data_IF_998634503582
#
_entry.id   IF_998634503582
#
_cell.length_a   1.000
_cell.length_b   1.000
_cell.length_c   1.000
_cell.angle_alpha   90.00
_cell.angle_beta   90.00
_cell.angle_gamma   90.00
#
_symmetry.space_group_name_H-M   'P 1'
#
loop_
_entity.id
_entity.type
_entity.pdbx_description
1 polymer ?
#
# COMPACT_ATOMS: atom_id res chain seq x y z
N UNK A 1 6.67 5.76 -10.60
CA UNK A 1 6.47 5.12 -9.49
C UNK A 1 7.38 3.05 -9.81
N UNK A 2 6.73 2.58 -10.60
CA UNK A 2 6.97 1.62 -10.89
C UNK A 2 8.73 1.64 -11.81
N UNK A 3 8.41 2.19 -12.96
CA UNK A 3 9.65 2.62 -13.53
C UNK A 3 11.06 2.78 -12.54
N UNK A 4 10.93 3.70 -11.88
CA UNK A 4 11.78 4.56 -11.24
C UNK A 4 12.62 3.04 -10.19
N UNK A 5 11.76 2.24 -9.12
CA UNK A 5 11.69 1.24 -8.90
C UNK A 5 12.48 0.06 -9.61
N UNK A 6 12.42 0.01 -11.12
CA UNK A 6 13.13 -1.00 -11.83
C UNK A 6 14.24 -0.63 -12.17
N UNK A 7 14.36 0.62 -12.01
CA UNK A 7 15.09 1.51 -12.90
C UNK A 7 16.49 1.41 -11.66
N UNK A 8 15.92 1.35 -10.50
CA UNK A 8 17.40 1.39 -8.91
C UNK A 8 17.37 -0.13 -8.60
N UNK A 9 16.66 -0.95 -9.19
CA UNK A 9 16.84 -2.39 -8.81
C UNK A 9 18.04 -2.90 -10.00
N UNK A 10 17.53 -2.49 -10.93
CA UNK A 10 19.03 -2.87 -12.05
C UNK A 10 19.84 -2.13 -11.87
N UNK A 11 20.28 -1.51 -11.15
CA UNK A 11 21.84 -1.23 -10.57
C UNK A 11 22.65 -1.84 -9.91
N UNK A 12 21.60 -2.98 -9.41
CA UNK A 12 22.39 -4.12 -8.03
C UNK A 12 22.99 -5.40 -8.55
N UNK A 13 23.73 -5.80 -8.45
CA UNK A 13 24.34 -6.68 -8.57
C UNK A 13 23.66 -8.35 -9.35
N UNK A 14 23.64 -8.67 -10.55
CA UNK A 14 23.12 -9.70 -10.99
C UNK A 14 21.25 -9.24 -11.23
N UNK A 15 20.64 -8.68 -11.47
CA UNK A 15 19.30 -8.11 -11.79
C UNK A 15 19.70 -7.33 -13.54
N UNK A 16 20.93 -6.74 -13.45
CA UNK A 16 20.96 -6.07 -14.50
C UNK A 16 20.35 -6.55 -15.81
N UNK A 17 20.42 -5.60 -17.02
CA UNK A 17 20.11 -6.02 -18.30
C UNK A 17 18.43 -5.54 -18.78
N UNK A 18 18.40 -5.95 -20.28
CA UNK A 18 17.44 -5.08 -20.91
C UNK A 18 15.70 -5.73 -20.00
N UNK A 19 14.76 -5.39 -19.96
CA UNK A 19 13.33 -5.27 -19.81
C UNK A 19 12.38 -5.30 -20.84
N UNK A 20 11.89 -6.31 -20.79
CA UNK A 20 10.72 -6.04 -22.21
C UNK A 20 9.36 -5.74 -21.61
N UNK A 21 8.76 -4.77 -21.80
CA UNK A 21 7.58 -4.77 -21.32
C UNK A 21 6.34 -5.02 -22.25
N UNK A 22 5.43 -6.18 -21.60
CA UNK A 22 3.92 -7.06 -22.22
C UNK A 22 2.93 -6.50 -21.13
N UNK A 23 1.84 -6.51 -21.79
CA UNK A 23 0.43 -6.40 -21.23
C UNK A 23 -0.24 -7.97 -21.35
N UNK A 24 -0.30 -8.24 -20.31
CA UNK A 24 -0.99 -9.64 -19.90
C UNK A 24 -2.80 -9.56 -20.10
N UNK A 25 -3.16 -8.30 -19.99
CA UNK A 25 -4.43 -8.19 -19.85
C UNK A 25 -4.92 -6.50 -20.13
N UNK A 26 -5.53 -6.19 -20.79
CA UNK A 26 -5.60 -4.98 -21.42
C UNK A 26 -7.10 -4.79 -20.38
N UNK A 27 -7.91 -5.04 -20.66
CA UNK A 27 -9.09 -4.74 -19.71
C UNK A 27 -9.24 -4.54 -18.63
N UNK A 28 -8.20 -5.02 -17.66
CA UNK A 28 -7.76 -4.35 -15.92
C UNK A 28 -6.01 -3.84 -15.76
N UNK A 29 -5.83 -3.40 -17.25
CA UNK A 29 -4.59 -2.81 -17.52
C UNK A 29 -3.24 -3.36 -16.85
N UNK A 30 -3.31 -4.78 -16.59
CA UNK A 30 -2.69 -5.73 -16.22
C UNK A 30 -1.01 -6.09 -17.12
N UNK A 31 -0.03 -5.27 -16.70
CA UNK A 31 1.17 -5.35 -17.43
C UNK A 31 2.39 -6.30 -16.33
N UNK A 32 3.18 -6.51 -17.54
CA UNK A 32 4.95 -7.18 -17.08
C UNK A 32 5.87 -6.96 -17.48
N UNK A 33 7.22 -6.38 -16.97
CA UNK A 33 7.82 -5.76 -17.01
C UNK A 33 9.20 -7.60 -17.22
N UNK A 34 9.88 -7.77 -18.01
CA UNK A 34 10.45 -9.47 -18.10
C UNK A 34 12.02 -9.25 -18.42
N UNK A 35 12.79 -9.24 -17.68
CA UNK A 35 14.29 -9.52 -17.94
C UNK A 35 14.69 -10.89 -17.74
N UNK A 36 15.76 -11.69 -17.56
CA UNK A 36 16.81 -12.77 -17.52
C UNK A 36 16.37 -13.01 -15.76
N UNK A 37 16.72 -11.89 -15.31
CA UNK A 37 16.70 -12.16 -14.06
C UNK A 37 15.72 -11.27 -12.86
N UNK A 38 15.16 -10.65 -13.42
CA UNK A 38 14.02 -9.60 -12.77
C UNK A 38 12.92 -9.48 -13.91
N UNK A 39 11.63 -9.42 -13.31
CA UNK A 39 10.61 -9.20 -13.36
C UNK A 39 9.89 -8.20 -12.49
N UNK A 40 8.67 -7.50 -13.01
CA UNK A 40 7.61 -7.22 -12.22
C UNK A 40 6.34 -7.46 -12.85
N UNK A 41 4.98 -7.64 -12.27
CA UNK A 41 4.20 -7.81 -12.63
C UNK A 41 3.11 -6.44 -11.80
N UNK A 42 2.22 -5.68 -12.23
CA UNK A 42 1.43 -4.75 -12.30
C UNK A 42 0.06 -5.16 -11.94
N UNK A 43 -0.82 -5.04 -11.01
CA UNK A 43 -2.36 -5.04 -11.06
C UNK A 43 -2.58 -6.57 -11.55
N UNK A 44 -1.83 -7.50 -10.76
CA UNK A 44 -2.42 -9.15 -11.19
C UNK A 44 -3.65 -9.09 -10.26
N UNK A 45 -4.34 -9.86 -11.43
CA UNK A 45 -5.78 -10.25 -11.14
C UNK A 45 -6.08 -11.66 -11.19
N UNK A 46 -6.84 -12.31 -10.70
CA UNK A 46 -6.78 -13.96 -10.66
C UNK A 46 -6.69 -14.49 -12.02
N UNK A 47 -7.61 -14.45 -13.11
CA UNK A 47 -7.09 -14.77 -14.44
C UNK A 47 -5.57 -14.39 -14.93
N UNK A 48 -4.71 -13.60 -14.37
CA UNK A 48 -3.56 -13.27 -14.78
C UNK A 48 -2.03 -14.43 -13.90
N UNK A 49 -3.15 -14.94 -12.49
CA UNK A 49 -2.11 -15.51 -11.92
C UNK A 49 -1.18 -16.60 -12.50
N UNK A 50 -1.96 -17.40 -13.57
CA UNK A 50 -1.56 -18.08 -14.34
C UNK A 50 0.10 -17.67 -15.18
N UNK A 51 0.06 -16.33 -15.92
CA UNK A 51 0.91 -15.68 -16.10
C UNK A 51 2.30 -15.71 -15.16
N UNK A 52 1.60 -14.99 -14.13
CA UNK A 52 2.82 -14.89 -12.81
C UNK A 52 3.63 -15.64 -12.61
N UNK A 53 3.28 -16.96 -12.84
CA UNK A 53 3.39 -18.22 -12.07
C UNK A 53 4.59 -18.69 -12.98
N UNK A 54 4.22 -18.45 -14.46
CA UNK A 54 5.30 -18.54 -15.61
C UNK A 54 6.43 -17.64 -15.79
N UNK A 55 6.31 -16.47 -14.93
CA UNK A 55 7.40 -15.99 -15.09
C UNK A 55 8.13 -15.53 -13.60
N UNK A 56 7.74 -16.52 -12.64
CA UNK A 56 8.18 -16.76 -11.46
C UNK A 56 9.09 -17.89 -11.30
N UNK A 57 8.56 -19.00 -12.19
CA UNK A 57 9.04 -20.20 -12.58
C UNK A 57 10.24 -20.36 -13.27
N UNK A 58 9.94 -19.60 -14.52
CA UNK A 58 11.28 -19.12 -15.64
C UNK A 58 12.45 -18.46 -14.66
N UNK A 59 12.39 -17.75 -13.89
CA UNK A 59 13.29 -16.65 -13.17
C UNK A 59 13.64 -17.72 -11.44
N UNK A 60 13.81 -18.52 -11.50
CA UNK A 60 14.05 -19.57 -9.92
C UNK A 60 15.32 -19.03 -9.60
N UNK A 61 16.31 -18.04 -9.91
CA UNK A 61 17.40 -17.80 -9.72
C UNK A 61 17.11 -15.66 -10.08
N UNK A 62 16.36 -15.27 -9.92
CA UNK A 62 16.32 -13.81 -10.01
C UNK A 62 15.03 -13.20 -9.16
N UNK A 63 14.95 -12.46 -9.17
CA UNK A 63 13.31 -11.33 -8.38
C UNK A 63 12.65 -11.22 -9.17
N UNK A 64 11.26 -11.65 -8.97
CA UNK A 64 10.00 -11.79 -9.30
C UNK A 64 9.10 -10.95 -8.10
N UNK A 65 8.64 -9.55 -8.59
CA UNK A 65 8.13 -8.29 -7.86
C UNK A 65 6.24 -8.72 -8.55
N UNK A 66 5.69 -8.66 -7.28
CA UNK A 66 3.90 -8.33 -7.72
C UNK A 66 3.87 -7.08 -7.16
N UNK A 67 3.24 -5.81 -7.81
CA UNK A 67 2.96 -4.56 -7.51
C UNK A 67 1.42 -4.27 -7.33
N UNK A 68 0.77 -4.29 -6.58
CA UNK A 68 -0.43 -3.68 -6.49
C UNK A 68 -0.78 -3.11 -5.51
N UNK A 69 -1.25 -1.45 -5.77
CA UNK A 69 -1.18 -0.26 -5.23
C UNK A 69 -2.43 -0.19 -4.25
N UNK A 70 -3.54 -1.57 -5.45
CA UNK A 70 -4.91 -1.19 -4.94
C UNK A 70 -5.02 -2.00 -3.63
N UNK A 71 -4.11 -3.55 -3.55
CA UNK A 71 -4.33 -4.24 -2.27
C UNK A 71 -4.20 -3.61 -0.81
N UNK A 72 -5.39 -3.84 -0.17
CA UNK A 72 -5.27 -3.05 1.12
C UNK A 72 -4.89 -4.69 1.75
N UNK A 73 -4.68 -4.81 3.21
CA UNK A 73 -3.98 -5.71 4.09
C UNK A 73 -5.23 -6.93 4.30
N UNK A 74 -5.19 -7.68 4.17
CA UNK A 74 -6.23 -8.36 4.27
C UNK A 74 -6.67 -8.91 3.13
N UNK A 75 -6.64 -10.16 2.79
CA UNK A 75 -7.30 -11.01 1.37
C UNK A 75 -7.18 -10.76 0.34
N UNK A 76 -5.82 -10.25 -0.51
CA UNK A 76 -4.99 -10.26 -1.44
C UNK A 76 -5.79 -11.80 -2.14
N UNK A 77 -5.74 -12.63 -1.65
CA UNK A 77 -6.62 -13.68 -2.07
C UNK A 77 -7.99 -13.36 -2.52
N UNK A 78 -9.37 -12.82 -1.41
CA UNK A 78 -10.12 -11.93 -2.04
C UNK A 78 -10.54 -11.20 -3.41
N UNK A 79 -9.23 -10.57 -3.56
CA UNK A 79 -9.11 -9.65 -4.86
C UNK A 79 -8.79 -10.44 -6.24
N UNK A 80 -8.34 -11.43 -5.76
CA UNK A 80 -7.95 -12.22 -7.06
C UNK A 80 -8.73 -13.33 -7.48
N UNK A 81 -9.98 -13.13 -7.09
CA UNK A 81 -11.02 -14.05 -8.15
C UNK A 81 -10.80 -14.83 -8.23
N UNK A 82 -10.88 -15.79 -6.98
CA UNK A 82 -10.59 -17.09 -6.85
C UNK A 82 -12.08 -18.30 -7.87
N UNK A 83 -12.08 -18.28 -8.99
CA UNK A 83 -12.69 -19.41 -9.37
C UNK A 83 -12.29 -20.80 -8.59
N UNK A 84 -13.05 -21.46 -8.32
CA UNK A 84 -13.02 -22.89 -6.95
C UNK A 84 -12.07 -23.70 -7.42
N UNK A 85 -11.67 -23.79 -8.85
CA UNK A 85 -10.79 -25.16 -9.09
C UNK A 85 -9.30 -24.53 -9.40
N UNK A 86 -9.48 -22.87 -9.51
CA UNK A 86 -7.84 -22.49 -8.97
C UNK A 86 -7.05 -21.77 -7.97
N UNK A 87 -8.25 -21.93 -6.58
CA UNK A 87 -8.06 -21.51 -5.54
C UNK A 87 -7.00 -22.29 -4.44
N UNK A 88 -6.54 -23.22 -4.62
CA UNK A 88 -5.25 -24.14 -4.08
C UNK A 88 -3.92 -23.26 -4.48
N UNK A 89 -3.77 -23.58 -5.57
CA UNK A 89 -2.56 -22.77 -6.96
C UNK A 89 -2.31 -21.62 -6.43
N UNK A 90 -3.27 -21.00 -6.35
CA UNK A 90 -3.13 -19.34 -6.50
C UNK A 90 -2.63 -19.04 -4.90
N UNK A 91 -3.18 -19.65 -4.03
CA UNK A 91 -2.71 -19.57 -2.49
C UNK A 91 -1.67 -19.82 -2.52
N UNK A 92 -0.94 -20.58 -2.84
CA UNK A 92 0.33 -21.17 -3.02
C UNK A 92 0.90 -20.38 -3.34
N UNK A 93 0.86 -19.82 -4.93
CA UNK A 93 1.48 -19.18 -5.34
C UNK A 93 1.99 -17.52 -4.65
N UNK A 94 1.03 -16.79 -4.04
CA UNK A 94 0.54 -15.75 -3.33
C UNK A 94 1.94 -15.96 -1.93
N UNK A 95 1.61 -16.87 -1.30
CA UNK A 95 2.60 -17.82 0.00
C UNK A 95 3.79 -17.78 -0.78
N UNK A 96 4.27 -18.25 -1.73
CA UNK A 96 5.59 -17.46 -1.97
C UNK A 96 6.01 -16.56 -2.08
N UNK A 97 5.17 -15.72 -2.16
CA UNK A 97 6.16 -13.93 -1.98
C UNK A 97 6.28 -13.61 -0.71
N UNK A 98 6.99 -12.52 -0.55
CA UNK A 98 7.22 -12.29 1.29
C UNK A 98 6.64 -10.44 0.85
N UNK A 99 5.78 -9.86 1.59
CA UNK A 99 5.44 -8.40 1.44
C UNK A 99 6.82 -7.71 1.99
N UNK A 100 7.58 -6.61 1.06
CA UNK A 100 8.82 -6.29 1.12
C UNK A 100 8.34 -5.06 1.39
N UNK A 101 7.08 -4.35 0.55
CA UNK A 101 6.45 -2.81 1.12
C UNK A 101 5.09 -2.95 1.61
N UNK A 102 4.56 -1.91 2.00
CA UNK A 102 3.52 -1.84 2.42
C UNK A 102 3.39 -0.34 3.24
N UNK A 103 2.25 0.40 2.74
CA UNK A 103 2.32 1.73 3.35
C UNK A 103 0.21 1.52 2.78
N UNK A 104 0.09 2.04 4.37
CA UNK A 104 -1.41 2.00 4.87
C UNK A 104 -1.75 3.44 5.72
N UNK A 105 -3.06 3.77 5.73
CA UNK A 105 -2.80 4.77 5.87
C UNK A 105 -4.46 4.39 6.94
N UNK A 106 -4.81 4.72 7.86
CA UNK A 106 -5.88 4.05 8.67
C UNK A 106 -6.46 4.96 9.46
N UNK A 107 -7.73 5.74 9.70
CA UNK A 107 -8.05 6.82 10.76
C UNK A 107 -8.78 5.88 11.82
N UNK A 108 -7.84 5.82 12.93
CA UNK A 108 -8.60 5.30 14.46
C UNK A 108 -8.95 6.52 15.48
N UNK A 109 -10.09 6.43 16.04
CA UNK A 109 -10.59 8.14 17.29
C UNK A 109 -10.02 8.95 16.72
N UNK A 110 -10.25 9.31 15.56
CA UNK A 110 -9.67 10.90 15.20
C UNK A 110 -8.48 11.10 15.07
N UNK A 111 -7.37 9.97 15.17
CA UNK A 111 -6.20 9.97 14.92
C UNK A 111 -5.85 9.53 13.32
N UNK A 112 -4.82 9.49 12.63
CA UNK A 112 -4.22 9.70 11.35
C UNK A 112 -3.30 9.03 11.55
N UNK A 113 -2.95 7.63 11.41
CA UNK A 113 -2.34 6.05 11.24
C UNK A 113 -1.74 6.22 9.82
N UNK A 114 -0.89 5.85 9.74
CA UNK A 114 0.32 5.47 9.04
C UNK A 114 1.06 4.36 9.46
N UNK A 115 0.71 3.04 8.97
CA UNK A 115 1.92 1.70 8.87
C UNK A 115 2.52 1.62 7.92
N UNK A 116 3.74 1.97 7.94
CA UNK A 116 4.78 1.19 6.88
C UNK A 116 5.87 -0.06 7.11
N UNK A 117 5.49 -0.56 5.88
CA UNK A 117 6.79 -1.78 5.82
C UNK A 117 7.72 -1.59 4.92
N UNK A 118 9.21 -1.66 5.33
CA UNK A 118 9.82 -1.00 3.69
C UNK A 118 11.20 -2.36 4.21
N UNK A 119 11.22 -3.42 3.64
CA UNK A 119 12.42 -4.30 3.70
C UNK A 119 13.68 -3.42 3.73
N UNK A 120 14.56 -3.42 4.39
CA UNK A 120 14.60 -4.92 5.57
C UNK A 120 14.23 -4.42 7.15
N UNK A 121 13.78 -2.80 7.02
CA UNK A 121 13.23 -2.49 8.25
C UNK A 121 11.89 -2.68 8.98
N UNK A 122 11.95 -2.79 10.02
CA UNK A 122 10.60 -3.22 11.06
C UNK A 122 9.27 -2.48 10.42
N UNK A 123 8.13 -3.30 10.81
CA UNK A 123 6.76 -1.91 10.78
C UNK A 123 7.07 -0.65 11.61
N UNK A 124 6.36 0.01 11.13
CA UNK A 124 6.81 1.41 11.27
C UNK A 124 5.63 1.90 11.09
N UNK A 125 4.28 2.29 13.37
CA UNK A 125 3.66 3.48 13.17
C UNK A 125 4.22 4.66 13.33
N UNK A 126 3.30 5.25 12.36
CA UNK A 126 3.76 6.90 12.09
C UNK A 126 2.40 7.43 12.41
N UNK A 127 2.44 8.34 13.27
CA UNK A 127 0.71 9.32 13.29
C UNK A 127 1.06 11.13 12.80
N UNK A 128 0.19 11.14 12.22
CA UNK A 128 0.08 12.78 12.36
C UNK A 128 -0.16 13.44 13.07
N UNK A 129 0.61 14.30 13.50
CA UNK A 129 0.37 15.86 14.74
C UNK A 129 -1.33 16.22 14.21
N UNK A 130 -1.75 16.80 15.15
CA UNK A 130 -3.38 17.01 14.68
C UNK A 130 -3.06 18.79 14.94
N UNK A 131 -2.13 19.13 15.60
CA UNK A 131 -1.46 20.55 16.04
C UNK A 131 -0.46 21.13 14.73
N UNK A 132 0.44 20.03 14.41
CA UNK A 132 1.13 19.86 13.36
C UNK A 132 1.14 19.50 12.08
N UNK A 133 0.16 19.06 10.75
CA UNK A 133 -0.73 18.66 9.95
C UNK A 133 0.51 18.12 9.11
N UNK A 134 2.20 18.73 8.53
CA UNK A 134 3.05 18.36 8.00
C UNK A 134 4.11 17.51 8.82
N UNK A 135 3.92 16.94 9.80
CA UNK A 135 5.08 16.23 10.52
C UNK A 135 3.87 14.82 10.83
N UNK A 136 4.86 13.95 10.56
CA UNK A 136 4.82 12.40 10.94
C UNK A 136 5.56 12.58 11.91
N UNK A 137 5.31 11.80 12.83
CA UNK A 137 6.04 11.22 13.42
C UNK A 137 6.25 9.45 13.71
N UNK A 138 7.12 8.69 13.50
CA UNK A 138 7.09 7.77 13.93
C UNK A 138 7.08 7.13 15.42
N UNK A 139 5.63 6.88 15.85
CA UNK A 139 5.33 6.64 17.30
C UNK A 139 5.70 5.00 17.96
N UNK A 140 5.99 3.83 17.18
CA UNK A 140 6.72 2.33 17.45
C UNK A 140 6.86 1.85 16.06
N UNK A 141 8.22 0.88 16.30
CA UNK A 141 8.63 -0.04 15.59
C UNK A 141 7.83 -1.52 15.91
N UNK A 142 7.93 -2.34 15.09
CA UNK A 142 7.16 -3.51 15.22
C UNK A 142 7.97 -4.60 14.44
N UNK A 143 8.43 -5.88 14.77
CA UNK A 143 8.91 -6.79 14.33
C UNK A 143 7.78 -7.50 12.95
N UNK A 144 6.70 -7.10 13.68
CA UNK A 144 5.59 -7.79 12.85
C UNK A 144 4.01 -7.08 12.67
N UNK A 145 3.38 -7.28 11.40
CA UNK A 145 1.85 -5.92 11.48
C UNK A 145 1.73 -5.99 12.75
N UNK A 146 1.28 -4.39 13.03
CA UNK A 146 0.56 -4.58 14.49
C UNK A 146 -1.00 -4.67 13.88
N UNK A 147 -1.57 -5.41 14.76
CA UNK A 147 -3.38 -5.60 14.68
C UNK A 147 -4.22 -4.67 15.34
N UNK A 148 -5.29 -4.09 14.88
CA UNK A 148 -6.15 -2.87 15.33
C UNK A 148 -6.21 -2.69 16.97
N UNK A 149 -6.64 -4.33 17.50
CA UNK A 149 -5.99 -3.54 19.01
C UNK A 149 -5.06 -3.18 19.43
N UNK A 150 -3.46 -4.14 18.91
CA UNK A 150 -2.15 -3.43 19.67
C UNK A 150 -2.41 -2.19 19.26
N UNK A 151 -2.57 -1.70 17.68
CA UNK A 151 -3.01 0.09 17.54
C UNK A 151 -3.31 0.92 18.79
N UNK A 152 -4.79 0.67 19.05
CA UNK A 152 -5.67 1.04 19.65
C UNK A 152 -5.18 1.25 20.97
N UNK A 153 -3.98 0.25 21.89
CA UNK A 153 -3.47 0.39 22.97
C UNK A 153 -1.79 1.12 22.83
N UNK A 154 -1.69 1.09 21.64
CA UNK A 154 -0.43 1.92 21.66
C UNK A 154 -0.99 3.51 21.11
N UNK A 155 -2.19 3.77 20.73
CA UNK A 155 -2.53 5.23 20.39
C UNK A 155 -2.57 5.88 21.46
N UNK A 156 -3.38 5.13 22.53
CA UNK A 156 -4.23 5.55 24.02
C UNK A 156 -2.66 5.88 24.94
N UNK A 157 -1.71 4.96 24.36
CA UNK A 157 -0.07 5.50 24.95
C UNK A 157 0.69 6.75 24.91
N UNK A 158 0.47 7.60 23.56
CA UNK A 158 0.90 8.40 23.11
C UNK A 158 -0.16 9.85 23.78
N UNK A 159 0.85 10.99 24.44
CA UNK A 159 -0.31 11.64 25.33
C UNK A 159 -1.25 13.07 24.55
N UNK A 160 -0.46 13.26 23.00
CA UNK A 160 -1.03 14.07 22.16
C UNK A 160 -2.06 13.35 21.16
N UNK A 161 -1.89 11.97 20.97
CA UNK A 161 -2.56 11.28 20.08
C UNK A 161 -4.55 11.72 20.69
N UNK A 162 -5.04 11.29 19.82
CA UNK A 162 -6.35 11.41 19.87
C UNK A 162 -7.07 10.70 20.70
N UNK A 163 -7.01 9.33 20.38
CA UNK A 163 -7.15 8.48 21.15
C UNK A 163 -6.47 8.09 22.57
N UNK A 164 -5.92 9.06 22.76
CA UNK A 164 -5.38 9.19 24.63
C UNK A 164 -6.39 10.28 25.11
N UNK A 165 -7.23 10.78 24.23
CA UNK A 165 -8.28 11.94 24.96
C UNK A 165 -9.58 11.49 25.51
N UNK A 166 -10.06 12.41 26.65
CA UNK A 166 -11.62 11.97 27.06
C UNK A 166 -12.73 12.10 25.51
N UNK A 167 -13.77 11.33 25.90
CA UNK A 167 -14.87 11.49 24.92
C UNK A 167 -14.94 12.92 24.04
N UNK A 168 -15.20 13.80 25.44
CA UNK A 168 -15.76 15.21 25.16
C UNK A 168 -14.80 15.57 23.92
N UNK A 169 -12.91 15.65 24.37
CA UNK A 169 -12.44 16.18 23.37
C UNK A 169 -12.38 16.13 21.73
N UNK A 170 -12.12 14.49 22.06
CA UNK A 170 -12.60 13.57 20.59
C UNK A 170 -13.86 14.31 19.93
N UNK A 171 -14.72 14.33 20.38
CA UNK A 171 -16.15 15.05 19.96
C UNK A 171 -16.08 16.38 19.41
N UNK A 172 -15.24 17.09 20.18
CA UNK A 172 -14.90 18.87 19.79
C UNK A 172 -14.06 18.80 18.46
N UNK A 173 -12.75 18.08 18.66
CA UNK A 173 -12.12 17.82 17.52
C UNK A 173 -12.71 17.43 16.05
N UNK A 174 -13.73 16.37 16.13
CA UNK A 174 -14.55 15.70 15.54
C UNK A 174 -15.11 16.72 14.39
N UNK A 175 -16.25 17.37 15.27
CA UNK A 175 -17.13 18.20 14.91
C UNK A 175 -15.78 19.48 14.63
N UNK A 176 -15.05 19.97 14.89
CA UNK A 176 -14.08 20.99 14.27
C UNK A 176 -13.76 20.56 12.80
N UNK A 177 -13.54 19.52 12.73
CA UNK A 177 -12.72 18.36 11.22
C UNK A 177 -13.83 18.59 10.43
N UNK A 178 -15.24 18.35 11.03
CA UNK A 178 -16.30 17.87 9.64
C UNK A 178 -16.18 19.38 9.23
N UNK A 179 -16.69 20.68 10.03
CA UNK A 179 -16.70 22.03 10.01
C UNK A 179 -15.86 22.30 9.05
N UNK A 180 -14.88 22.08 9.35
CA UNK A 180 -13.54 22.54 8.40
C UNK A 180 -13.73 21.91 6.60
N UNK A 181 -14.38 20.78 6.91
CA UNK A 181 -14.42 20.19 5.40
C UNK A 181 -16.01 20.42 4.44
N UNK A 182 -16.76 21.28 5.58
CA UNK A 182 -17.66 21.67 4.76
C UNK A 182 -17.29 23.16 4.32
N UNK A 183 -16.22 23.34 5.03
CA UNK A 183 -16.32 25.00 4.20
C UNK A 183 -15.78 24.82 2.48
N UNK A 184 -16.06 25.11 1.70
CA UNK A 184 -15.23 25.36 0.42
C UNK A 184 -14.05 25.54 0.19
N UNK A 185 -13.73 25.12 -0.29
CA UNK A 185 -12.09 24.88 -0.62
C UNK A 185 -11.66 26.71 -1.11
N UNK A 186 -10.41 27.06 -0.46
CA UNK A 186 -10.33 28.69 -1.29
C UNK A 186 -10.50 28.84 -2.61
N UNK A 187 -10.63 29.93 -3.22
CA UNK A 187 -10.95 30.15 -4.57
C UNK A 187 -9.74 29.48 -5.66
N UNK A 188 -8.91 29.84 -5.12
CA UNK A 188 -7.32 29.60 -5.81
C UNK A 188 -7.23 27.90 -5.83
N UNK A 189 -8.30 26.93 -5.22
CA UNK A 189 -7.95 25.65 -5.03
C UNK A 189 -9.21 25.29 -5.83
N UNK A 190 -10.12 26.25 -6.14
CA UNK A 190 -11.66 25.47 -6.62
C UNK A 190 -11.76 25.55 -8.23
N UNK A 191 -11.62 24.21 -9.08
CA UNK A 191 -11.69 24.31 -10.26
C UNK A 191 -12.21 25.41 -11.20
N UNK A 192 -11.88 26.15 -12.34
CA UNK A 192 -12.60 26.94 -12.66
C UNK A 192 -13.73 26.58 -13.25
N UNK A 193 -15.14 26.73 -13.09
CA UNK A 193 -16.40 26.90 -13.89
C UNK A 193 -16.22 26.15 -14.90
N UNK A 194 -16.29 25.31 -15.68
CA UNK A 194 -16.46 24.57 -16.80
C UNK A 194 -17.36 25.83 -17.76
N UNK A 195 -16.32 26.31 -18.70
CA UNK A 195 -17.09 27.65 -19.61
C UNK A 195 -18.30 27.30 -19.90
N UNK A 196 -18.87 28.51 -19.67
CA UNK A 196 -20.31 29.03 -20.10
C UNK A 196 -19.35 29.66 -21.71
N UNK A 197 -19.96 28.92 -22.75
CA UNK A 197 -19.70 29.29 -23.48
C UNK A 197 -21.04 30.92 -24.17
#
# INVERSE_FOLDING_TARGET
>A
MVEELLRELKKQPGLEGPLSARILDDGDAVAAWEGSKLAAVLFPTGETLGEVRKIADARKDGLVLIINPQWQGGNVISDLGFLPWQRKANEELVAGFRETYVLRQLRMNSDEVKLLLSYPSPWAVCLRRPEAPTQNECVAQRPQQPTYKELEVLLRSVPWSMSSKPLGERLQYEAKFIRASLDPLPRDQQLPPDGGQ
#
